data_IF_017580459634
#
_entry.id   IF_017580459634
#
_cell.length_a   1.000
_cell.length_b   1.000
_cell.length_c   1.000
_cell.angle_alpha   90.00
_cell.angle_beta   90.00
_cell.angle_gamma   90.00
#
_symmetry.space_group_name_H-M   'P 1'
#
loop_
_entity.id
_entity.type
_entity.pdbx_description
1 polymer ?
#
# COMPACT_ATOMS: atom_id res chain seq x y z
N UNK A 1 -0.71 -1.42 18.15
CA UNK A 1 -0.68 -1.42 16.62
C UNK A 1 0.69 -1.40 15.74
N UNK A 2 0.49 -2.48 14.81
CA UNK A 2 1.67 -2.47 14.07
C UNK A 2 1.43 -1.61 12.35
N UNK A 3 2.44 -1.26 12.01
CA UNK A 3 2.17 -0.61 10.71
C UNK A 3 2.02 -2.20 9.57
N UNK A 4 1.32 -1.89 8.49
CA UNK A 4 1.15 -1.98 7.38
C UNK A 4 2.92 -1.92 6.74
N UNK A 5 3.15 -3.53 5.94
CA UNK A 5 4.39 -2.69 4.54
C UNK A 5 4.08 -1.71 4.40
N UNK A 6 5.30 -1.28 3.90
CA UNK A 6 5.28 0.04 3.43
C UNK A 6 5.03 1.52 3.69
N UNK A 7 4.15 1.23 4.96
CA UNK A 7 3.67 2.60 5.40
C UNK A 7 4.57 3.43 5.51
N UNK A 8 5.55 3.38 6.33
CA UNK A 8 6.87 4.65 6.64
C UNK A 8 7.17 5.05 5.12
N UNK A 9 6.93 4.21 3.79
CA UNK A 9 6.93 5.07 2.72
C UNK A 9 6.29 5.52 2.27
N UNK A 10 4.67 5.75 2.79
CA UNK A 10 3.94 6.92 2.39
C UNK A 10 4.20 8.44 2.00
N UNK A 11 3.84 8.86 1.06
CA UNK A 11 4.40 10.37 0.64
C UNK A 11 4.30 11.00 1.69
N UNK A 12 5.01 12.30 2.01
CA UNK A 12 5.08 13.06 3.07
C UNK A 12 3.74 13.89 3.22
N UNK A 13 3.47 14.29 1.79
CA UNK A 13 2.27 15.16 1.78
C UNK A 13 0.91 14.17 1.77
N UNK A 14 -0.08 14.62 2.69
CA UNK A 14 -1.09 13.74 3.00
C UNK A 14 -2.49 14.03 2.08
N UNK A 15 -2.02 14.96 1.06
CA UNK A 15 -3.11 15.15 -0.15
C UNK A 15 -2.46 14.58 -1.15
N UNK A 16 -1.68 13.72 -1.44
CA UNK A 16 -1.06 12.67 -2.78
C UNK A 16 -1.88 11.10 -1.35
N UNK A 17 -2.21 10.54 -2.87
CA UNK A 17 -2.99 9.16 -3.00
C UNK A 17 -2.05 8.03 -2.28
N UNK A 18 -2.35 7.53 -1.35
CA UNK A 18 -2.11 6.18 -0.70
C UNK A 18 -2.52 4.74 -1.98
N UNK A 19 -1.26 4.46 -2.38
CA UNK A 19 -2.24 2.94 -2.86
C UNK A 19 -1.62 1.62 -1.94
N UNK A 20 -3.19 1.23 -2.23
CA UNK A 20 -2.75 0.00 -1.39
C UNK A 20 -3.24 -1.10 -2.39
N UNK A 21 -2.35 -2.24 -2.24
CA UNK A 21 -3.35 -3.79 -2.84
C UNK A 21 -3.33 -4.57 -1.83
N UNK A 22 -4.77 -5.27 -2.08
CA UNK A 22 -5.23 -5.88 -0.85
C UNK A 22 -5.89 -7.43 -1.39
N UNK A 23 -5.27 -8.48 -0.58
CA UNK A 23 -5.63 -9.60 -1.51
C UNK A 23 -4.62 -10.91 -1.17
N UNK A 24 -5.08 -12.36 -2.14
CA UNK A 24 -4.18 -13.17 -1.96
C UNK A 24 -2.42 -13.26 -2.99
N UNK A 25 -2.52 -12.16 -3.63
CA UNK A 25 -1.53 -11.94 -4.59
C UNK A 25 -1.14 -10.82 -4.54
N UNK A 26 -1.31 -9.60 -3.45
CA UNK A 26 -1.08 -7.99 -3.29
C UNK A 26 0.21 -8.32 -3.25
N UNK A 27 1.26 -8.89 -2.69
CA UNK A 27 2.90 -8.89 -2.76
C UNK A 27 3.29 -8.74 -4.38
N UNK A 28 2.66 -9.65 -5.29
CA UNK A 28 3.30 -9.53 -6.72
C UNK A 28 2.75 -8.49 -7.38
N UNK A 29 1.98 -7.95 -7.31
CA UNK A 29 1.02 -6.60 -7.66
C UNK A 29 2.15 -5.14 -7.06
N UNK A 30 2.32 -5.43 -6.11
CA UNK A 30 3.58 -4.57 -5.14
C UNK A 30 4.52 -4.25 -6.16
N UNK A 31 5.37 -5.79 -6.14
CA UNK A 31 6.51 -5.85 -7.03
C UNK A 31 6.55 -5.59 -8.46
N UNK A 32 5.10 -5.94 -9.16
CA UNK A 32 4.76 -5.18 -10.45
C UNK A 32 4.80 -3.55 -10.48
N UNK A 33 4.35 -3.14 -9.56
CA UNK A 33 4.07 -1.93 -9.42
C UNK A 33 5.74 -1.36 -9.62
N UNK A 34 6.75 -1.99 -8.49
CA UNK A 34 7.87 -1.42 -8.30
C UNK A 34 8.80 -1.51 -9.32
N UNK A 35 8.85 -2.47 -10.60
CA UNK A 35 9.43 -3.11 -11.12
C UNK A 35 8.82 -2.49 -12.58
N UNK A 36 7.61 -1.87 -12.91
CA UNK A 36 7.77 -1.69 -13.96
C UNK A 36 6.25 -0.18 -14.19
N UNK A 37 5.48 -0.12 -13.56
CA UNK A 37 3.89 0.52 -13.57
C UNK A 37 4.48 1.87 -12.78
N UNK A 38 4.78 1.74 -12.04
CA UNK A 38 5.35 3.11 -11.20
C UNK A 38 6.18 3.22 -11.80
N UNK A 39 7.72 3.28 -11.95
CA UNK A 39 8.31 3.61 -12.61
C UNK A 39 8.37 4.36 -13.94
N UNK A 40 7.65 3.72 -14.98
CA UNK A 40 6.57 4.35 -16.21
C UNK A 40 6.06 5.91 -15.83
N UNK A 41 5.94 5.48 -14.86
CA UNK A 41 4.64 7.07 -14.52
C UNK A 41 5.77 8.18 -13.60
N UNK A 42 7.37 7.73 -13.36
CA UNK A 42 7.74 8.11 -12.28
C UNK A 42 8.13 8.33 -10.90
N UNK A 43 6.90 7.18 -10.63
CA UNK A 43 6.77 6.80 -9.37
C UNK A 43 7.70 5.82 -8.57
N UNK A 44 8.36 6.32 -7.66
CA UNK A 44 9.18 5.38 -6.82
C UNK A 44 8.95 5.31 -5.68
N UNK A 45 7.59 5.36 -4.98
CA UNK A 45 7.06 4.94 -3.66
C UNK A 45 6.00 3.43 -3.83
N UNK A 46 6.59 2.60 -3.18
CA UNK A 46 6.53 1.29 -3.09
C UNK A 46 4.77 1.08 -2.44
N UNK A 47 3.90 0.47 -2.97
CA UNK A 47 2.40 0.90 -2.19
C UNK A 47 2.25 -0.21 -1.13
N UNK A 48 1.24 0.12 -0.14
CA UNK A 48 1.52 -0.52 0.80
C UNK A 48 0.44 -1.61 0.78
N UNK A 49 0.57 -2.72 0.86
CA UNK A 49 -0.53 -4.11 0.62
C UNK A 49 -0.67 -5.04 2.11
N UNK A 50 -1.94 -5.50 1.91
CA UNK A 50 -2.30 -6.76 2.80
C UNK A 50 -2.68 -7.82 1.88
N UNK A 51 -1.95 -8.67 2.56
CA UNK A 51 -1.57 -10.15 2.31
C UNK A 51 -2.56 -11.03 3.29
N UNK A 52 -3.22 -12.11 3.28
CA UNK A 52 -3.24 -13.08 4.04
C UNK A 52 -3.27 -12.73 5.91
N UNK A 53 -2.02 -12.62 5.71
CA UNK A 53 -1.17 -12.23 6.95
C UNK A 53 -1.41 -10.98 7.80
N UNK A 54 -1.81 -10.30 6.76
CA UNK A 54 -1.91 -8.42 7.50
C UNK A 54 -3.93 -9.03 7.52
N UNK A 55 -4.15 -9.29 6.41
CA UNK A 55 -5.88 -9.25 6.41
C UNK A 55 -6.48 -9.86 8.23
N UNK A 56 -5.61 -11.23 8.47
CA UNK A 56 -5.83 -11.94 9.13
C UNK A 56 -5.77 -11.37 10.83
N UNK A 57 -5.10 -9.77 10.89
CA UNK A 57 -4.77 -9.20 11.51
C UNK A 57 -4.85 -7.45 11.60
N UNK A 58 -6.21 -7.46 10.64
CA UNK A 58 -6.76 -5.92 9.97
C UNK A 58 -6.64 -5.42 11.19
N UNK A 59 -7.78 -5.58 11.91
CA UNK A 59 -8.13 -4.49 13.05
C UNK A 59 -6.72 -3.36 13.96
N UNK A 60 -5.48 -4.46 14.17
CA UNK A 60 -4.35 -3.90 14.74
C UNK A 60 -3.53 -3.37 13.69
N UNK A 61 -3.53 -3.38 12.69
CA UNK A 61 -3.08 -2.44 11.60
C UNK A 61 -3.01 -1.17 11.17
N UNK A 62 -2.14 -0.61 11.18
CA UNK A 62 -2.04 1.26 10.57
C UNK A 62 -1.25 0.71 9.04
N UNK A 63 -2.72 0.88 8.32
CA UNK A 63 -2.71 0.90 6.68
C UNK A 63 -2.12 2.49 6.14
N UNK A 64 -2.69 3.57 6.43
CA UNK A 64 -2.55 4.68 6.25
C UNK A 64 -2.07 5.71 7.45
N UNK A 65 -1.27 6.76 7.58
CA UNK A 65 -1.02 7.67 8.42
C UNK A 65 -2.18 8.98 8.64
N UNK A 66 -2.28 9.16 10.23
CA UNK A 66 -3.60 9.95 10.48
C UNK A 66 -3.37 11.09 9.90
N UNK A 67 -4.27 11.62 9.03
CA UNK A 67 -4.91 13.02 8.18
C UNK A 67 -4.64 12.76 7.11
N UNK A 68 -4.18 11.56 6.76
CA UNK A 68 -4.45 10.89 4.79
C UNK A 68 -5.22 11.66 3.99
N UNK A 69 -5.72 12.38 3.07
CA UNK A 69 -7.10 12.52 2.77
C UNK A 69 -6.99 11.63 1.82
N UNK A 70 -6.59 10.80 0.74
CA UNK A 70 -6.61 10.50 -0.18
C UNK A 70 -6.30 9.03 0.00
N UNK A 71 -6.74 8.14 -0.25
CA UNK A 71 -5.93 6.49 -0.61
C UNK A 71 -7.12 5.75 -1.36
N UNK A 72 -6.62 4.75 -2.38
CA UNK A 72 -6.72 3.98 -3.23
C UNK A 72 -6.67 2.87 -3.17
N UNK A 73 -7.68 1.55 -2.94
CA UNK A 73 -7.79 0.21 -2.76
C UNK A 73 -7.64 -0.53 -4.18
N UNK A 74 -6.94 -1.62 -4.22
CA UNK A 74 -7.00 -2.18 -5.63
C UNK A 74 -7.17 -3.70 -4.95
N UNK A 75 -8.00 -4.92 -5.36
CA UNK A 75 -8.14 -6.10 -5.41
C UNK A 75 -7.22 -6.49 -5.83
N UNK A 76 -6.10 -8.07 -5.12
CA UNK A 76 -5.09 -8.22 -5.80
C UNK A 76 -5.80 -9.59 -5.68
N UNK A 77 -6.26 -10.85 -6.53
CA UNK A 77 -6.98 -12.02 -6.03
C UNK A 77 -6.64 -12.66 -6.95
#
# INVERSE_FOLDING_TARGET
>A
MKNAPNYKCLPADKATEAIIFVGADAYSHVQHWIESEGKKHGDNVPPVYLGKKQLADLANIRIVDKGRERARVYLAA
#
